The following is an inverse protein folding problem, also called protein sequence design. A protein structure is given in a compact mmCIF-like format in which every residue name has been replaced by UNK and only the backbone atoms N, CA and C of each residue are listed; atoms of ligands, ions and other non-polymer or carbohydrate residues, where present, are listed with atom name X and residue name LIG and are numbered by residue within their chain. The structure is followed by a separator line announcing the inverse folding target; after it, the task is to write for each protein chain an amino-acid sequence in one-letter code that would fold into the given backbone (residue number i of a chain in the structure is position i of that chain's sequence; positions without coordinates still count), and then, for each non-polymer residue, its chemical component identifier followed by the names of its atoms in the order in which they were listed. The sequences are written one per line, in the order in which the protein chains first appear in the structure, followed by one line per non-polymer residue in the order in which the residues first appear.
data_IF_691511358625
#
_entry.id   IF_691511358625
#
_cell.length_a   1.000
_cell.length_b   1.000
_cell.length_c   1.000
_cell.angle_alpha   90.00
_cell.angle_beta   90.00
_cell.angle_gamma   90.00
#
_symmetry.space_group_name_H-M   'P 1'
#
loop_
_entity.id
_entity.type
_entity.pdbx_description
1 polymer ?
#
# COMPACT_ATOMS: atom_id res chain seq x y z
N UNK A 1 19.25 -25.54 -9.40
CA UNK A 1 18.41 -24.38 -10.51
C UNK A 1 17.23 -25.06 -10.28
N UNK A 2 16.62 -26.67 -10.15
CA UNK A 2 15.26 -27.04 -10.72
C UNK A 2 14.47 -26.53 -9.02
N UNK A 3 14.73 -26.79 -7.78
CA UNK A 3 14.27 -25.78 -6.31
C UNK A 3 13.45 -24.61 -6.85
N UNK A 4 14.10 -23.80 -7.56
CA UNK A 4 14.25 -22.11 -7.86
C UNK A 4 13.12 -22.13 -9.27
N UNK A 5 13.11 -22.93 -9.96
CA UNK A 5 12.14 -22.75 -10.87
C UNK A 5 11.06 -23.40 -11.22
N UNK A 6 10.79 -24.32 -9.78
CA UNK A 6 9.50 -25.11 -9.51
C UNK A 6 9.18 -23.91 -8.47
N UNK A 7 9.56 -23.04 -7.50
CA UNK A 7 9.37 -22.12 -6.64
C UNK A 7 8.68 -20.75 -7.70
N UNK A 8 9.32 -20.75 -8.74
CA UNK A 8 9.07 -19.28 -9.63
C UNK A 8 7.71 -20.28 -10.30
N UNK A 9 7.41 -21.52 -11.08
CA UNK A 9 6.28 -21.73 -11.56
C UNK A 9 5.00 -21.68 -9.93
N UNK A 10 4.96 -21.85 -9.18
CA UNK A 10 3.97 -22.29 -8.32
C UNK A 10 4.22 -20.69 -7.86
N UNK A 11 4.70 -19.93 -7.59
CA UNK A 11 4.40 -18.12 -7.22
C UNK A 11 4.27 -17.49 -8.33
N UNK A 12 3.60 -17.94 -9.24
CA UNK A 12 3.59 -16.72 -10.86
C UNK A 12 3.12 -15.55 -10.12
N UNK A 13 2.12 -15.36 -9.49
CA UNK A 13 1.54 -14.08 -8.95
C UNK A 13 2.56 -13.02 -8.48
N UNK A 14 4.04 -13.68 -7.45
CA UNK A 14 5.32 -12.75 -7.88
C UNK A 14 5.19 -11.76 -8.72
N UNK A 15 5.18 -11.94 -9.74
CA UNK A 15 5.55 -11.21 -10.79
C UNK A 15 4.52 -9.50 -10.96
N UNK A 16 3.44 -9.28 -9.98
CA UNK A 16 2.81 -8.46 -10.03
C UNK A 16 3.58 -7.67 -8.92
N UNK A 17 4.43 -8.03 -8.18
CA UNK A 17 5.48 -6.93 -7.42
C UNK A 17 6.93 -6.33 -8.30
N UNK A 18 6.58 -7.00 -9.19
CA UNK A 18 7.24 -5.62 -10.33
C UNK A 18 6.60 -4.53 -10.58
N UNK A 19 5.81 -4.32 -9.95
CA UNK A 19 5.26 -2.48 -10.59
C UNK A 19 6.26 -2.06 -9.50
N UNK A 20 5.93 -2.77 -8.40
CA UNK A 20 6.99 -1.73 -7.32
C UNK A 20 8.21 -0.92 -7.94
N UNK A 21 9.04 -1.80 -8.82
CA UNK A 21 10.49 -0.68 -9.33
C UNK A 21 9.95 0.30 -10.47
N UNK A 22 8.75 0.47 -11.24
CA UNK A 22 8.16 0.53 -12.26
C UNK A 22 7.85 1.81 -11.47
N UNK A 23 6.98 1.55 -10.37
CA UNK A 23 6.64 2.95 -9.36
C UNK A 23 7.82 3.92 -8.69
N UNK A 24 9.04 3.18 -8.37
CA UNK A 24 10.10 3.65 -7.83
C UNK A 24 10.65 4.31 -8.88
N UNK A 25 10.99 4.10 -10.15
CA UNK A 25 11.11 4.97 -11.37
C UNK A 25 10.58 6.19 -11.46
N UNK A 26 8.81 5.64 -11.41
CA UNK A 26 8.14 7.41 -11.38
C UNK A 26 7.93 7.73 -10.39
N UNK A 27 8.16 7.75 -9.59
CA UNK A 27 7.98 8.48 -8.21
C UNK A 27 9.19 9.27 -8.00
N UNK A 28 10.79 8.60 -8.64
CA UNK A 28 12.26 9.67 -8.59
C UNK A 28 11.83 10.43 -9.56
N UNK A 29 11.52 10.08 -10.44
CA UNK A 29 11.64 10.81 -11.88
C UNK A 29 10.65 12.23 -11.86
N UNK A 30 9.36 12.25 -10.70
CA UNK A 30 8.42 13.07 -10.16
C UNK A 30 9.12 14.09 -9.16
N UNK A 31 9.81 13.56 -8.55
CA UNK A 31 10.55 14.26 -7.43
C UNK A 31 11.70 15.01 -7.93
N UNK A 32 12.37 14.57 -9.20
CA UNK A 32 13.41 15.20 -9.94
C UNK A 32 12.65 17.03 -10.55
N UNK A 33 11.61 16.37 -10.99
CA UNK A 33 11.30 17.56 -11.70
C UNK A 33 10.42 18.50 -11.16
N UNK A 34 9.91 17.99 -9.87
CA UNK A 34 9.08 19.09 -8.91
C UNK A 34 9.75 18.85 -7.91
N UNK A 35 10.48 20.40 -7.24
CA UNK A 35 11.68 20.56 -6.62
C UNK A 35 11.57 21.91 -5.78
N UNK A 36 10.97 22.98 -6.96
CA UNK A 36 10.43 23.85 -6.41
C UNK A 36 9.15 24.59 -7.16
N UNK A 37 8.86 25.41 -6.45
CA UNK A 37 7.10 26.77 -7.02
C UNK A 37 6.19 25.37 -6.90
N UNK A 38 6.12 25.01 -5.90
CA UNK A 38 4.72 24.07 -5.48
C UNK A 38 3.81 24.51 -4.64
N UNK A 39 2.26 24.20 -4.58
CA UNK A 39 1.39 24.83 -3.81
C UNK A 39 1.58 23.94 -2.05
N UNK A 40 1.68 24.83 -1.07
CA UNK A 40 1.77 24.47 0.09
C UNK A 40 0.34 23.95 0.32
N UNK A 41 0.82 22.55 1.51
CA UNK A 41 -0.09 21.53 1.50
C UNK A 41 -0.64 22.09 3.49
N UNK A 42 0.68 22.78 4.09
CA UNK A 42 0.22 23.21 5.20
C UNK A 42 -1.12 23.91 5.72
N UNK A 43 -1.57 23.58 6.73
CA UNK A 43 -2.65 24.37 7.10
C UNK A 43 -2.39 24.62 8.86
N UNK A 44 -3.39 25.88 9.15
CA UNK A 44 -3.45 26.18 10.70
C UNK A 44 -3.78 24.71 11.65
N UNK A 45 -3.78 24.24 11.35
CA UNK A 45 -4.05 22.66 12.31
C UNK A 45 -3.06 22.02 12.30
N UNK A 46 -1.82 22.11 11.61
CA UNK A 46 -0.01 21.65 11.63
C UNK A 46 0.37 22.44 12.73
N UNK A 47 -0.06 23.58 13.24
CA UNK A 47 0.94 24.51 13.81
C UNK A 47 0.30 23.93 15.20
N UNK A 48 -0.76 23.02 15.61
CA UNK A 48 -0.99 22.83 16.80
C UNK A 48 -0.67 21.07 17.10
N UNK A 49 0.27 20.55 15.83
CA UNK A 49 0.75 18.92 15.74
C UNK A 49 2.33 19.21 16.63
N UNK A 50 2.66 18.20 17.59
CA UNK A 50 3.85 18.76 18.03
C UNK A 50 4.74 17.97 17.36
N UNK A 51 6.10 18.79 17.29
CA UNK A 51 7.16 17.94 16.01
C UNK A 51 7.49 16.83 17.53
N UNK A 52 8.18 15.71 16.96
CA UNK A 52 8.94 14.87 17.99
C UNK A 52 9.67 14.24 16.77
N UNK A 53 10.98 13.71 16.65
CA UNK A 53 12.04 13.17 15.85
C UNK A 53 12.04 11.48 16.64
N UNK A 54 11.72 11.24 17.68
CA UNK A 54 11.42 9.55 17.90
C UNK A 54 10.31 8.87 17.20
N UNK A 55 9.35 9.54 16.51
CA UNK A 55 8.96 8.81 15.44
C UNK A 55 9.26 8.66 14.34
N UNK A 56 10.65 8.82 14.03
CA UNK A 56 11.04 8.37 12.66
C UNK A 56 11.47 6.88 12.98
N UNK A 57 11.77 6.07 14.11
CA UNK A 57 11.10 5.00 14.22
C UNK A 57 10.71 4.38 13.18
N UNK A 58 9.01 4.39 14.23
CA UNK A 58 7.70 3.64 13.48
C UNK A 58 7.53 4.50 11.75
N UNK A 59 8.04 5.63 11.40
CA UNK A 59 8.23 6.24 10.70
C UNK A 59 8.70 5.36 9.32
N UNK A 60 10.00 5.12 9.50
CA UNK A 60 10.91 4.36 8.34
C UNK A 60 11.10 3.05 8.31
N UNK A 61 10.07 2.37 9.54
CA UNK A 61 9.50 1.00 9.94
C UNK A 61 8.38 0.97 8.47
N UNK A 62 8.15 1.85 7.77
CA UNK A 62 7.12 1.26 6.86
C UNK A 62 6.94 0.80 5.63
N UNK A 63 8.50 1.27 4.72
CA UNK A 63 8.31 0.48 3.80
C UNK A 63 9.25 -0.83 4.39
N UNK A 64 10.13 -1.59 5.37
CA UNK A 64 10.11 -2.98 5.70
C UNK A 64 8.51 -3.52 5.92
N UNK A 65 7.64 -2.72 6.67
CA UNK A 65 6.56 -4.12 7.29
C UNK A 65 5.76 -4.02 5.90
N UNK A 66 5.70 -2.94 4.91
CA UNK A 66 5.01 -2.86 3.44
C UNK A 66 5.65 -4.52 2.78
N UNK A 67 7.10 -4.31 2.77
CA UNK A 67 7.26 -5.47 1.90
C UNK A 67 7.32 -7.34 3.26
N UNK A 68 7.40 -6.70 3.87
CA UNK A 68 7.64 -8.07 5.12
C UNK A 68 5.73 -8.76 4.77
N UNK A 69 5.03 -7.70 4.77
CA UNK A 69 3.51 -8.09 4.48
C UNK A 69 3.50 -8.63 3.26
N UNK A 70 3.95 -7.95 2.57
CA UNK A 70 3.77 -8.69 0.73
C UNK A 70 4.94 -9.71 0.80
N UNK A 71 6.06 -10.56 1.44
CA UNK A 71 6.24 -11.55 0.87
C UNK A 71 5.15 -12.74 1.80
N UNK A 72 5.10 -12.36 3.25
CA UNK A 72 4.10 -13.08 3.43
C UNK A 72 2.52 -13.18 2.73
N UNK A 73 1.92 -12.93 2.42
CA UNK A 73 1.04 -12.97 1.10
C UNK A 73 1.09 -13.48 -0.36
N UNK A 74 2.39 -13.26 -0.39
CA UNK A 74 3.17 -14.39 -1.83
C UNK A 74 3.36 -15.45 -1.56
N UNK A 75 3.84 -16.04 -0.14
CA UNK A 75 4.18 -16.73 0.31
C UNK A 75 3.00 -17.93 0.39
N UNK A 76 1.72 -17.16 1.58
CA UNK A 76 0.42 -17.62 2.21
C UNK A 76 -0.38 -17.46 1.36
N UNK A 77 -0.92 -16.18 0.96
CA UNK A 77 -2.31 -15.94 0.09
C UNK A 77 -2.33 -15.14 -1.32
N UNK A 78 -2.05 -15.76 -1.94
CA UNK A 78 -1.86 -15.20 -3.93
C UNK A 78 -3.07 -14.37 -4.32
N UNK A 79 -3.99 -14.68 -3.73
CA UNK A 79 -5.55 -13.74 -4.15
C UNK A 79 -5.45 -12.54 -3.15
N UNK A 80 -5.08 -12.68 -2.17
CA UNK A 80 -4.43 -11.55 -1.12
C UNK A 80 -3.43 -10.21 -1.56
N UNK A 81 -2.42 -10.78 -2.26
CA UNK A 81 -1.12 -10.41 -2.45
C UNK A 81 -1.33 -9.81 -3.93
N UNK A 82 -2.54 -10.33 -5.07
CA UNK A 82 -2.71 -9.76 -5.92
C UNK A 82 -3.56 -8.60 -5.95
N UNK A 83 -4.66 -8.52 -4.27
CA UNK A 83 -5.50 -7.29 -4.40
C UNK A 83 -5.10 -6.47 -3.81
N UNK A 84 -3.66 -6.54 -2.70
CA UNK A 84 -3.14 -5.53 -2.40
C UNK A 84 -2.00 -5.02 -3.20
N UNK A 85 -1.56 -5.79 -4.22
CA UNK A 85 -0.81 -5.12 -5.15
C UNK A 85 -1.84 -4.19 -6.69
N UNK A 86 -3.02 -4.34 -6.46
CA UNK A 86 -3.54 -3.52 -7.37
C UNK A 86 -3.93 -3.00 -6.29
N UNK A 87 -4.20 -2.29 -5.62
CA UNK A 87 -4.76 -1.47 -4.38
C UNK A 87 -3.24 -0.33 -5.00
N UNK A 88 -2.34 -0.94 -4.54
CA UNK A 88 -0.76 -0.12 -4.33
C UNK A 88 -0.86 0.29 -5.85
N UNK A 89 -0.50 -0.21 -7.13
CA UNK A 89 -0.74 -0.21 -8.42
C UNK A 89 -1.89 1.40 -8.54
N UNK A 90 -2.68 0.90 -8.32
CA UNK A 90 -3.78 2.17 -8.45
C UNK A 90 -3.73 3.50 -7.83
N UNK A 91 -3.37 3.39 -5.90
CA UNK A 91 -3.50 4.18 -5.52
C UNK A 91 -2.07 5.37 -5.56
N UNK A 92 -0.88 4.51 -5.63
CA UNK A 92 0.53 5.31 -5.80
C UNK A 92 0.39 5.88 -7.53
N UNK A 93 0.40 5.07 -8.64
CA UNK A 93 0.41 5.49 -9.65
C UNK A 93 -0.57 7.02 -9.56
N UNK A 94 -1.86 6.95 -9.21
CA UNK A 94 -2.78 8.51 -9.39
C UNK A 94 -2.50 8.93 -8.57
N UNK A 95 -1.76 9.09 -7.22
CA UNK A 95 -0.95 9.81 -6.47
C UNK A 95 -0.21 10.35 -7.21
N UNK A 96 1.06 9.81 -7.79
CA UNK A 96 2.25 10.21 -8.52
C UNK A 96 1.90 11.23 -9.61
N UNK A 97 0.51 10.96 -10.56
CA UNK A 97 0.61 11.15 -11.65
C UNK A 97 -0.34 12.99 -10.73
N UNK A 98 -1.31 13.08 -9.99
CA UNK A 98 -1.70 14.04 -8.97
C UNK A 98 -0.33 14.94 -8.98
N UNK A 99 0.68 14.15 -8.31
CA UNK A 99 1.73 15.40 -8.01
C UNK A 99 3.00 16.00 -8.83
N UNK A 100 2.13 15.05 -10.19
CA UNK A 100 2.95 15.98 -11.13
C UNK A 100 2.07 16.60 -12.24
N UNK A 101 0.91 16.68 -12.21
CA UNK A 101 -0.13 17.87 -12.56
C UNK A 101 0.03 18.89 -11.87
N UNK A 102 -0.23 18.63 -10.77
CA UNK A 102 -0.42 19.34 -9.60
C UNK A 102 0.63 19.73 -8.35
N UNK A 103 2.06 20.34 -9.15
CA UNK A 103 3.18 20.52 -8.34
C UNK A 103 2.65 20.54 -6.45
N UNK A 104 2.92 20.29 -5.22
CA UNK A 104 2.42 20.18 -4.35
C UNK A 104 3.30 19.80 -2.88
N UNK A 105 3.63 20.46 -1.85
CA UNK A 105 5.28 20.60 -1.33
C UNK A 105 4.50 21.11 -0.08
N UNK A 106 5.36 20.94 1.60
CA UNK A 106 4.89 21.33 3.00
C UNK A 106 6.45 21.77 3.72
N UNK A 107 6.74 22.73 4.21
CA UNK A 107 7.39 23.68 4.57
C UNK A 107 7.44 23.72 6.38
N UNK A 108 6.91 22.59 6.81
CA UNK A 108 6.72 22.12 8.08
C UNK A 108 7.91 21.86 9.14
N UNK A 109 9.29 21.34 8.46
CA UNK A 109 10.37 20.80 9.16
C UNK A 109 10.56 22.23 9.71
N UNK A 110 11.32 21.90 11.14
CA UNK A 110 11.80 22.66 11.54
C UNK A 110 13.48 23.25 11.39
N UNK A 111 13.76 24.21 11.44
CA UNK A 111 15.38 24.84 10.57
C UNK A 111 16.45 24.24 11.40
N UNK A 112 15.95 23.92 12.57
CA UNK A 112 17.01 23.41 13.72
C UNK A 112 16.18 22.68 15.19
N UNK A 113 16.76 21.12 14.30
CA UNK A 113 16.19 20.14 15.26
C UNK A 113 16.23 20.84 17.09
N UNK A 114 15.61 20.48 17.66
CA UNK A 114 15.31 20.96 19.22
C UNK A 114 16.49 20.04 19.60
N UNK A 115 16.52 18.71 19.60
CA UNK A 115 17.67 17.73 20.11
C UNK A 115 18.39 17.26 19.33
N UNK A 116 19.95 17.46 19.72
CA UNK A 116 20.57 16.24 18.97
C UNK A 116 20.97 14.75 19.92
N UNK A 117 20.41 14.08 19.12
CA UNK A 117 20.22 12.06 19.16
C UNK A 117 19.97 11.53 18.23
N UNK A 118 20.15 10.51 18.59
CA UNK A 118 20.20 8.94 17.17
C UNK A 118 19.19 9.27 16.47
N UNK A 119 18.34 9.26 17.28
CA UNK A 119 17.04 9.88 16.00
C UNK A 119 16.86 10.88 15.49
N UNK A 120 17.29 11.83 15.36
CA UNK A 120 17.63 13.34 15.51
C UNK A 120 18.14 13.32 14.03
N UNK A 121 19.36 12.21 14.44
CA UNK A 121 20.34 11.91 13.13
C UNK A 121 19.50 11.08 12.08
N UNK A 122 19.06 10.11 12.69
CA UNK A 122 18.51 9.33 11.79
C UNK A 122 16.80 9.73 10.87
N UNK A 123 16.56 10.84 11.50
CA UNK A 123 15.41 12.13 10.88
C UNK A 123 16.12 12.54 9.49
N UNK A 124 17.19 13.62 9.89
CA UNK A 124 18.14 14.29 9.43
C UNK A 124 18.36 13.59 7.45
N UNK A 125 18.51 12.12 7.89
CA UNK A 125 18.88 11.20 6.70
C UNK A 125 17.52 11.13 5.94
N UNK A 126 16.55 10.63 6.62
CA UNK A 126 15.26 10.43 6.21
C UNK A 126 15.08 11.66 5.27
N UNK A 127 15.27 12.98 5.85
CA UNK A 127 14.46 14.13 5.47
C UNK A 127 15.49 14.33 4.01
N UNK A 128 16.96 14.24 3.78
CA UNK A 128 17.65 14.18 3.19
C UNK A 128 17.68 13.03 1.78
N UNK A 129 17.03 12.14 1.84
CA UNK A 129 16.85 11.15 1.16
C UNK A 129 14.75 11.45 0.11
N UNK A 130 14.34 11.69 1.01
CA UNK A 130 12.80 12.12 1.24
C UNK A 130 12.30 13.72 0.81
N UNK A 131 12.52 14.79 0.16
CA UNK A 131 12.42 15.75 -0.20
C UNK A 131 10.64 15.95 0.77
N UNK A 132 10.74 17.63 0.36
CA UNK A 132 9.34 18.27 0.86
C UNK A 132 8.60 18.26 0.21
N UNK A 133 8.62 17.90 -1.13
CA UNK A 133 8.07 18.16 -2.31
C UNK A 133 6.88 16.78 -2.74
N UNK A 134 5.91 17.15 -3.34
CA UNK A 134 5.27 16.12 -3.81
C UNK A 134 4.74 14.91 -2.39
N UNK A 135 3.98 15.52 -1.67
CA UNK A 135 3.11 14.74 -0.55
C UNK A 135 1.78 15.08 -0.46
N UNK A 136 1.12 15.24 -1.55
CA UNK A 136 -0.20 14.96 -1.23
C UNK A 136 -0.51 14.53 -2.49
N UNK A 137 -1.64 13.53 -2.36
CA UNK A 137 -1.70 12.61 -1.29
C UNK A 137 -0.43 11.71 -0.51
N UNK A 138 -0.76 12.28 0.84
CA UNK A 138 0.60 11.35 0.97
C UNK A 138 0.65 9.51 0.71
N UNK A 139 1.76 9.02 0.00
CA UNK A 139 1.77 7.95 -0.23
C UNK A 139 2.15 6.72 0.85
N UNK A 140 2.78 7.29 1.72
CA UNK A 140 2.76 6.69 3.34
C UNK A 140 1.01 6.29 4.21
N UNK A 141 0.23 6.63 3.87
CA UNK A 141 -1.10 6.83 4.66
C UNK A 141 -1.39 6.15 3.47
N UNK A 142 -1.66 6.50 2.00
CA UNK A 142 -2.43 5.08 0.95
C UNK A 142 -1.32 3.69 1.63
N UNK A 143 0.04 3.35 1.65
CA UNK A 143 0.13 2.34 2.01
C UNK A 143 -0.10 2.16 3.20
N UNK A 144 -0.45 2.71 4.36
CA UNK A 144 -0.89 2.22 5.57
C UNK A 144 -2.38 1.55 5.21
N UNK A 145 -3.33 2.53 4.37
CA UNK A 145 -4.76 1.67 3.53
C UNK A 145 -4.78 0.42 3.48
N UNK A 146 -3.63 0.21 2.44
CA UNK A 146 -3.52 -0.86 1.37
C UNK A 146 -3.01 -1.86 2.39
N UNK A 147 -2.08 -1.83 3.21
CA UNK A 147 -1.05 -3.10 4.46
C UNK A 147 -2.69 -3.23 5.68
N UNK A 148 -3.55 -1.94 5.84
CA UNK A 148 -4.67 -2.76 6.95
C UNK A 148 -5.66 -3.63 5.93
N UNK A 149 -5.77 -2.99 4.87
CA UNK A 149 -6.90 -3.47 4.06
C UNK A 149 -6.73 -5.00 3.85
N UNK A 150 -5.43 -5.44 3.37
CA UNK A 150 -4.87 -6.64 3.05
C UNK A 150 -4.88 -7.65 4.02
N UNK A 151 -4.22 -7.31 5.29
CA UNK A 151 -4.38 -7.74 6.54
C UNK A 151 -5.46 -8.23 6.72
N UNK A 152 -6.81 -7.79 7.11
CA UNK A 152 -7.55 -8.38 7.39
C UNK A 152 -8.56 -8.66 6.30
N UNK A 153 -8.16 -8.83 4.90
CA UNK A 153 -9.32 -9.38 3.66
C UNK A 153 -8.08 -11.15 3.69
N UNK A 154 -7.04 -11.26 4.70
CA UNK A 154 -6.76 -12.18 4.14
C UNK A 154 -6.73 -13.32 5.44
N UNK A 155 -7.19 -14.48 5.02
CA UNK A 155 -7.95 -15.10 5.82
C UNK A 155 -6.66 -16.53 6.30
N UNK A 156 -5.50 -16.15 5.54
CA UNK A 156 -4.42 -16.77 6.06
C UNK A 156 -3.50 -16.21 7.50
N UNK A 157 -4.37 -14.80 7.50
CA UNK A 157 -3.43 -14.00 9.09
C UNK A 157 -4.36 -14.13 9.80
N UNK A 158 -3.70 -14.16 11.44
CA UNK A 158 -4.05 -14.67 12.47
C UNK A 158 -4.74 -13.55 12.56
N UNK A 159 -5.68 -13.53 13.60
CA UNK A 159 -6.36 -12.17 14.19
C UNK A 159 -5.54 -11.06 15.14
N UNK A 160 -4.44 -11.99 16.04
CA UNK A 160 -3.68 -10.83 16.72
C UNK A 160 -3.22 -10.42 15.75
N UNK A 161 -2.09 -11.17 14.81
CA UNK A 161 -1.21 -9.52 13.64
C UNK A 161 -2.11 -8.72 12.85
N UNK A 162 -3.55 -9.25 12.92
CA UNK A 162 -4.25 -8.42 12.20
C UNK A 162 -4.43 -7.08 13.24
N UNK A 163 -4.85 -7.21 14.76
CA UNK A 163 -4.70 -6.05 15.22
C UNK A 163 -3.92 -5.44 15.72
N UNK A 164 -2.78 -5.99 16.11
CA UNK A 164 -1.29 -5.85 16.31
C UNK A 164 -0.90 -4.92 14.96
N UNK A 165 -0.62 -5.68 13.96
CA UNK A 165 -0.31 -4.68 12.70
C UNK A 165 -1.43 -3.44 12.44
N UNK A 166 -2.23 -2.95 12.55
CA UNK A 166 -3.23 -2.25 12.59
C UNK A 166 -2.89 -0.81 13.46
N UNK A 167 -2.56 -1.85 14.60
CA UNK A 167 -2.26 -0.85 16.02
C UNK A 167 -1.28 0.20 15.31
N UNK A 168 -0.01 -0.34 14.54
CA UNK A 168 1.30 -0.21 14.15
C UNK A 168 1.26 0.78 13.52
N UNK A 169 0.37 0.49 11.95
CA UNK A 169 0.02 1.20 11.29
C UNK A 169 -0.16 2.10 10.94
N UNK A 170 -1.21 2.26 12.55
CA UNK A 170 -1.89 3.99 12.56
C UNK A 170 -0.79 4.55 13.15
N UNK A 171 -0.03 4.15 14.42
CA UNK A 171 1.43 4.66 14.65
C UNK A 171 2.07 5.20 13.58
N UNK A 172 2.35 4.37 12.40
CA UNK A 172 2.89 4.94 11.23
C UNK A 172 2.51 6.40 10.60
N UNK A 173 0.88 6.02 10.13
CA UNK A 173 0.20 7.38 9.83
C UNK A 173 0.67 8.49 10.83
N UNK A 174 0.49 8.20 12.42
CA UNK A 174 0.93 9.90 13.44
C UNK A 174 1.74 9.87 12.94
N UNK A 175 2.89 9.17 12.92
CA UNK A 175 4.26 9.52 12.55
C UNK A 175 4.73 10.29 11.88
N UNK A 176 4.08 10.10 10.10
CA UNK A 176 3.71 11.00 9.60
C UNK A 176 3.78 12.58 9.85
N UNK A 177 2.94 13.08 10.41
CA UNK A 177 2.87 14.27 10.58
C UNK A 177 3.44 14.81 11.95
N UNK A 178 4.13 13.92 12.99
CA UNK A 178 4.88 14.14 14.42
C UNK A 178 6.80 13.89 14.03
N UNK A 179 6.58 13.46 12.36
CA UNK A 179 8.35 13.73 12.15
C UNK A 179 8.45 15.36 10.97
N UNK A 180 7.06 15.74 10.98
CA UNK A 180 6.48 16.91 9.47
C UNK A 180 7.01 16.56 8.71
N UNK A 181 6.89 15.30 8.13
CA UNK A 181 7.07 14.76 6.38
C UNK A 181 5.77 15.32 5.45
N UNK A 182 4.50 15.57 6.33
CA UNK A 182 3.41 15.45 5.72
C UNK A 182 2.17 16.28 6.72
N UNK A 183 1.84 17.26 5.89
CA UNK A 183 0.35 18.16 6.50
C UNK A 183 -0.26 17.35 6.78
N UNK A 184 -1.58 17.49 7.55
CA UNK A 184 -2.55 17.01 8.15
C UNK A 184 -3.69 17.03 7.00
N UNK A 185 -3.80 17.86 5.92
CA UNK A 185 -4.59 17.35 4.49
C UNK A 185 -3.79 16.54 3.74
N UNK A 186 -2.52 16.01 3.83
CA UNK A 186 -1.72 14.99 2.64
C UNK A 186 -2.78 13.64 3.25
N UNK A 187 -2.64 13.37 4.78
CA UNK A 187 -2.69 12.62 5.36
C UNK A 187 -4.81 12.12 5.33
N UNK A 188 -5.72 13.01 5.58
CA UNK A 188 -6.95 13.34 5.04
C UNK A 188 -7.33 12.74 3.94
N UNK A 189 -6.66 13.49 2.82
CA UNK A 189 -6.63 13.30 1.04
C UNK A 189 -6.37 12.17 1.20
N UNK A 190 -5.06 11.53 1.94
CA UNK A 190 -4.90 10.25 1.57
C UNK A 190 -5.57 8.81 2.05
N UNK A 191 -6.17 9.31 3.09
CA UNK A 191 -7.75 8.09 3.60
C UNK A 191 -9.13 8.12 2.69
N UNK A 192 -9.25 9.10 2.58
CA UNK A 192 -10.13 9.60 1.01
C UNK A 192 -10.07 8.80 -0.01
N UNK A 193 -8.89 9.25 -0.46
CA UNK A 193 -8.36 8.69 -1.58
C UNK A 193 -8.18 6.88 -1.66
N UNK A 194 -7.73 6.68 -0.45
CA UNK A 194 -7.34 5.19 -0.28
C UNK A 194 -8.92 4.03 0.14
N UNK A 195 -9.40 5.14 0.20
CA UNK A 195 -10.79 4.90 0.75
C UNK A 195 -11.91 4.04 -0.93
N UNK A 196 -11.60 5.06 -1.48
CA UNK A 196 -12.18 5.13 -2.65
C UNK A 196 -11.20 3.84 -3.40
N UNK A 197 -10.00 3.75 -3.57
CA UNK A 197 -9.34 2.58 -4.34
C UNK A 197 -9.57 1.07 -3.34
N UNK A 198 -10.00 1.29 -1.90
CA UNK A 198 -10.50 0.47 -1.58
C UNK A 198 -12.04 -0.73 -1.77
N UNK A 199 -12.58 0.80 -2.23
CA UNK A 199 -14.02 0.30 -2.69
C UNK A 199 -14.00 -0.44 -4.54
N UNK A 200 -13.08 0.17 -4.70
CA UNK A 200 -12.68 -0.30 -6.65
C UNK A 200 -12.33 -2.01 -6.23
N UNK A 201 -11.32 -1.92 -5.41
CA UNK A 201 -10.50 -3.37 -5.50
C UNK A 201 -10.89 -4.40 -4.44
N UNK A 202 -11.53 -4.11 -3.41
CA UNK A 202 -12.23 -4.91 -2.51
C UNK A 202 -13.39 -5.08 -2.73
N UNK A 203 -14.88 -4.35 -2.81
CA UNK A 203 -15.83 -4.40 -3.14
C UNK A 203 -16.44 -4.52 -4.09
N UNK A 204 -16.23 -3.55 -5.62
CA UNK A 204 -16.24 -3.86 -6.65
C UNK A 204 -15.74 -5.11 -7.45
N UNK A 205 -14.24 -5.25 -7.11
CA UNK A 205 -13.81 -6.41 -8.46
C UNK A 205 -13.56 -7.55 -7.36
N UNK A 206 -13.92 -7.71 -5.98
CA UNK A 206 -13.97 -8.84 -5.52
C UNK A 206 -15.10 -9.24 -5.42
N UNK A 207 -16.45 -8.71 -5.16
CA UNK A 207 -17.88 -8.83 -5.32
C UNK A 207 -18.29 -9.78 -6.84
N UNK A 208 -17.28 -9.47 -7.72
CA UNK A 208 -17.67 -9.61 -9.73
C UNK A 208 -16.71 -10.94 -9.30
N UNK A 209 -16.15 -11.76 -8.69
CA UNK A 209 -15.08 -12.65 -8.85
C UNK A 209 -15.79 -13.70 -8.04
N UNK A 210 -16.12 -13.35 -6.95
CA UNK A 210 -17.04 -14.35 -6.14
C UNK A 210 -18.26 -14.37 -7.45
N UNK A 211 -18.99 -13.86 -7.39
CA UNK A 211 -19.95 -14.06 -8.31
C UNK A 211 -19.65 -15.23 -9.60
N UNK A 212 -18.26 -14.93 -9.94
CA UNK A 212 -17.99 -15.77 -11.33
C UNK A 212 -17.84 -17.01 -10.89
N UNK A 213 -17.14 -17.27 -9.51
CA UNK A 213 -16.44 -18.58 -9.06
C UNK A 213 -18.21 -19.52 -8.58
N UNK A 214 -18.71 -18.52 -8.16
CA UNK A 214 -20.35 -19.81 -7.90
C UNK A 214 -20.72 -20.28 -9.27
N UNK A 215 -20.68 -19.16 -10.42
CA UNK A 215 -21.32 -19.61 -11.71
C UNK A 215 -20.65 -21.02 -12.24
N UNK A 216 -19.44 -20.76 -11.45
CA UNK A 216 -18.72 -22.09 -12.36
C UNK A 216 -18.50 -23.16 -11.73
N UNK A 217 -18.44 -23.18 -10.75
CA UNK A 217 -18.89 -24.17 -9.34
C UNK A 217 -20.88 -25.01 -9.92
N UNK A 218 -21.59 -23.77 -10.39
CA UNK A 218 -22.98 -25.01 -10.63
C UNK A 218 -23.12 -25.21 -12.39
N UNK A 219 -22.11 -25.12 -13.00
CA UNK A 219 -22.30 -25.69 -13.65
C UNK A 219 -21.33 -27.07 -14.25
N UNK A 220 -20.57 -27.31 -13.26
CA UNK A 220 -19.81 -28.42 -13.14
C UNK A 220 -20.66 -29.81 -13.03
N UNK A 221 -21.59 -29.81 -12.17
CA UNK A 221 -22.47 -30.62 -11.39
C UNK A 221 -23.42 -31.16 -12.94
N UNK A 222 -23.91 -30.25 -13.79
CA UNK A 222 -24.70 -30.28 -14.57
C UNK A 222 -23.89 -31.11 -15.41
N UNK A 223 -22.68 -31.26 -16.04
CA UNK A 223 -22.01 -31.92 -17.14
C UNK A 223 -21.38 -33.32 -16.46
N UNK A 224 -21.74 -33.42 -15.15
CA UNK A 224 -21.43 -34.89 -15.06
C UNK A 224 -22.24 -35.62 -14.92
N UNK A 225 -23.71 -35.42 -14.85
CA UNK A 225 -25.13 -36.12 -14.31
C UNK A 225 -25.64 -36.23 -16.07
N UNK A 226 -25.11 -35.35 -17.30
CA UNK A 226 -25.33 -35.64 -18.61
C UNK A 226 -24.31 -36.46 -19.36
N UNK A 227 -22.85 -37.01 -18.60
CA UNK A 227 -22.25 -38.08 -19.15
C UNK A 227 -22.24 -39.13 -19.02
N UNK A 228 -23.37 -39.44 -18.07
CA UNK A 228 -23.79 -40.84 -17.44
C UNK A 228 -24.90 -41.35 -17.71
N UNK A 229 -25.45 -41.05 -18.91
CA UNK A 229 -26.75 -41.69 -19.65
C UNK A 229 -26.53 -41.66 -20.93
N UNK A 230 -25.21 -43.18 -21.10
CA UNK A 230 -24.86 -43.68 -22.46
C UNK A 230 -25.71 -45.35 -22.04
N UNK A 231 -26.93 -45.47 -23.07
CA UNK A 231 -27.07 -46.77 -23.08
C UNK A 231 -26.08 -47.78 -23.12
N UNK A 232 -26.36 -48.77 -22.48
CA UNK A 232 -25.33 -49.95 -22.28
C UNK A 232 -25.91 -50.71 -23.56
N UNK A 233 -24.89 -50.93 -24.71
CA UNK A 233 -24.87 -51.97 -25.82
C UNK A 233 -25.25 -53.45 -25.47
N UNK A 234 -25.99 -53.94 -24.65
CA UNK A 234 -25.86 -55.41 -24.40
C UNK A 234 -27.41 -55.35 -23.98
N UNK A 235 -27.98 -55.27 -25.08
CA UNK A 235 -29.91 -56.09 -24.99
C UNK A 235 -30.15 -56.44 -26.31
#
# INVERSE_FOLDING_TARGET
MQKITQFIKTHRHMWWGLYLPVYLIMYFTVEHVVTDNYWATQTAIDDYIPFCEYFVIPYDSWGPLLFVLGVFLILKDPESFRRYMWFIAIAYTTATIFCFLVPNGQDLRPAVLPRQNICSWILQKTWEADNNANVFPSVHILGVVAAISAMWHSPKMKRVWQIAGTVWFVIIAASTLLVKQHAFIDLAAALVWGGVVYAIVYVIIGHKRDRKGLRCGAEEPEREAEHDHSPDPRI
#
